data_IF_790507263328
#
_entry.id   IF_790507263328
#
_cell.length_a   1.000
_cell.length_b   1.000
_cell.length_c   1.000
_cell.angle_alpha   90.00
_cell.angle_beta   90.00
_cell.angle_gamma   90.00
#
_symmetry.space_group_name_H-M   'P 1'
#
loop_
_entity.id
_entity.type
_entity.pdbx_description
1 polymer ?
#
# COMPACT_ATOMS: atom_id res chain seq x y z
N UNK A 1 13.14 -32.15 18.37
CA UNK A 1 13.39 -33.48 17.57
C UNK A 1 13.57 -33.39 16.11
N UNK A 2 15.03 -33.56 15.40
CA UNK A 2 15.37 -33.17 14.07
C UNK A 2 14.16 -33.32 13.31
N UNK A 3 13.11 -34.43 13.27
CA UNK A 3 12.03 -34.53 12.18
C UNK A 3 11.35 -33.34 12.08
N UNK A 4 11.26 -31.89 13.19
CA UNK A 4 10.37 -31.31 13.18
C UNK A 4 11.09 -30.08 12.24
N UNK A 5 12.56 -29.78 11.89
CA UNK A 5 12.93 -29.21 11.38
C UNK A 5 12.57 -29.07 9.57
N UNK A 6 12.21 -30.33 9.21
CA UNK A 6 11.85 -30.46 7.68
C UNK A 6 10.57 -29.96 7.35
N UNK A 7 9.82 -29.91 8.19
CA UNK A 7 8.48 -29.32 7.57
C UNK A 7 8.78 -27.46 7.99
N UNK A 8 9.17 -26.88 8.67
CA UNK A 8 9.49 -25.87 8.56
C UNK A 8 10.77 -24.95 7.84
N UNK A 9 11.53 -26.05 7.54
CA UNK A 9 12.63 -25.47 6.22
C UNK A 9 11.41 -25.57 4.82
N UNK A 10 10.18 -26.44 4.75
CA UNK A 10 9.19 -26.50 3.78
C UNK A 10 8.65 -25.05 3.85
N UNK A 11 8.56 -24.81 4.42
CA UNK A 11 6.96 -23.64 5.33
C UNK A 11 8.39 -22.51 5.02
N UNK A 12 9.55 -22.59 5.07
CA UNK A 12 10.58 -21.34 5.83
C UNK A 12 10.82 -20.99 4.06
N UNK A 13 11.17 -21.71 3.20
CA UNK A 13 11.59 -22.10 1.67
C UNK A 13 10.25 -21.22 1.12
N UNK A 14 8.61 -21.91 1.26
CA UNK A 14 7.99 -21.37 0.62
C UNK A 14 8.04 -19.80 1.04
N UNK A 15 7.96 -19.17 1.69
CA UNK A 15 8.04 -18.15 2.77
C UNK A 15 8.95 -17.14 1.54
N UNK A 16 9.87 -17.32 1.96
CA UNK A 16 11.21 -16.53 1.20
C UNK A 16 11.20 -16.37 -0.51
N UNK A 17 10.26 -18.01 -1.15
CA UNK A 17 9.96 -17.48 -2.40
C UNK A 17 8.34 -16.66 -2.65
N UNK A 18 7.29 -16.35 -1.70
CA UNK A 18 6.37 -15.67 -2.00
C UNK A 18 7.04 -13.94 -1.63
N UNK A 19 7.91 -14.03 -0.33
CA UNK A 19 8.36 -12.56 -0.13
C UNK A 19 9.24 -12.14 -1.00
N UNK A 20 10.06 -12.91 -2.24
CA UNK A 20 10.88 -12.50 -3.07
C UNK A 20 10.37 -12.14 -4.47
N UNK A 21 8.69 -12.57 -4.21
CA UNK A 21 7.91 -12.09 -5.91
C UNK A 21 7.31 -10.71 -5.38
N UNK A 22 7.09 -10.57 -4.20
CA UNK A 22 5.89 -9.26 -3.50
C UNK A 22 6.91 -7.78 -3.28
N UNK A 23 8.31 -8.01 -2.68
CA UNK A 23 9.30 -6.78 -2.55
C UNK A 23 9.46 -6.22 -3.64
N UNK A 24 9.76 -6.30 -5.02
CA UNK A 24 9.88 -5.83 -6.07
C UNK A 24 8.61 -5.07 -6.25
N UNK A 25 7.26 -5.72 -6.84
CA UNK A 25 6.37 -5.23 -7.20
C UNK A 25 6.00 -4.23 -5.85
N UNK A 26 6.05 -4.58 -4.83
CA UNK A 26 5.35 -3.27 -3.72
C UNK A 26 6.25 -2.27 -3.87
N UNK A 27 7.48 -2.59 -4.13
CA UNK A 27 8.59 -1.09 -4.30
C UNK A 27 8.36 -0.18 -5.31
N UNK A 28 7.93 -0.93 -6.11
CA UNK A 28 7.44 -0.55 -7.27
C UNK A 28 6.28 0.58 -7.93
N UNK A 29 4.97 -0.39 -7.10
CA UNK A 29 3.92 0.19 -6.95
C UNK A 29 3.88 1.74 -6.10
N UNK A 30 4.73 1.37 -4.97
CA UNK A 30 5.16 2.48 -3.88
C UNK A 30 5.59 3.80 -4.91
N UNK A 31 6.39 3.32 -6.04
CA UNK A 31 6.87 4.69 -6.20
C UNK A 31 5.90 5.37 -7.47
N UNK A 32 5.47 4.17 -7.60
CA UNK A 32 4.09 4.75 -9.38
C UNK A 32 3.10 5.54 -8.09
N UNK A 33 2.69 5.15 -6.35
CA UNK A 33 1.71 5.99 -5.71
C UNK A 33 2.43 7.45 -5.51
N UNK A 34 3.61 7.24 -5.55
CA UNK A 34 4.49 8.70 -5.04
C UNK A 34 4.19 9.63 -6.51
N UNK A 35 4.44 9.21 -7.24
CA UNK A 35 4.76 9.90 -8.53
C UNK A 35 2.95 9.97 -8.82
N UNK A 36 1.58 9.52 -9.06
CA UNK A 36 0.80 9.78 -9.20
C UNK A 36 0.25 10.93 -8.60
N UNK A 37 0.54 10.83 -6.86
CA UNK A 37 0.07 11.86 -5.48
C UNK A 37 0.84 13.14 -5.52
N UNK A 38 1.81 13.61 -6.74
CA UNK A 38 2.68 14.96 -6.32
C UNK A 38 1.73 16.09 -7.34
N UNK A 39 1.15 15.70 -8.77
CA UNK A 39 0.76 16.31 -9.35
C UNK A 39 -0.62 16.89 -9.41
N UNK A 40 -1.08 16.04 -8.15
CA UNK A 40 -2.19 16.29 -7.94
C UNK A 40 -2.27 17.72 -6.78
N UNK A 41 -1.37 17.54 -6.18
CA UNK A 41 -1.11 18.63 -5.02
C UNK A 41 -0.37 20.14 -5.69
N UNK A 42 0.60 19.86 -6.62
CA UNK A 42 1.00 20.73 -8.09
C UNK A 42 -0.09 21.90 -7.98
N UNK A 43 -1.08 20.88 -8.93
CA UNK A 43 -2.47 21.62 -9.48
C UNK A 43 -3.05 22.15 -8.38
N UNK A 44 -3.76 21.56 -7.72
CA UNK A 44 -3.96 22.29 -6.42
C UNK A 44 -3.58 23.42 -6.10
N UNK A 45 -2.39 23.71 -5.59
CA UNK A 45 -1.36 24.79 -5.54
C UNK A 45 -1.63 26.21 -6.52
N UNK A 46 -1.80 25.68 -7.62
CA UNK A 46 -1.22 26.52 -8.72
C UNK A 46 -2.87 27.19 -8.91
N UNK A 47 -4.10 25.94 -9.15
CA UNK A 47 -5.53 26.57 -9.14
C UNK A 47 -5.76 27.68 -7.90
N UNK A 48 -5.04 27.62 -6.60
CA UNK A 48 -5.40 28.27 -5.67
C UNK A 48 -4.44 29.76 -6.02
N UNK A 49 -3.33 29.97 -6.42
CA UNK A 49 -2.89 30.97 -6.94
C UNK A 49 -2.87 31.66 -8.49
N UNK A 50 -4.04 30.57 -9.05
CA UNK A 50 -4.87 31.27 -9.94
C UNK A 50 -6.24 32.04 -10.00
N UNK A 51 -6.93 31.75 -8.75
CA UNK A 51 -8.19 31.66 -8.54
C UNK A 51 -9.07 32.20 -9.17
N UNK A 52 -8.42 33.82 -9.33
CA UNK A 52 -8.84 35.28 -9.68
C UNK A 52 -8.83 35.13 -11.34
N UNK A 53 -7.68 34.31 -12.30
CA UNK A 53 -7.58 34.45 -13.84
C UNK A 53 -8.48 33.25 -13.89
N UNK A 54 -9.18 32.00 -13.36
CA UNK A 54 -9.53 30.98 -13.98
C UNK A 54 -10.96 31.70 -13.51
N UNK A 55 -11.42 32.27 -12.65
CA UNK A 55 -12.62 32.89 -12.05
C UNK A 55 -13.32 34.00 -13.10
N UNK A 56 -11.97 34.98 -13.48
CA UNK A 56 -12.34 35.90 -14.50
C UNK A 56 -12.51 35.85 -16.21
N UNK A 57 -11.88 34.57 -16.19
CA UNK A 57 -11.60 33.82 -17.66
C UNK A 57 -13.10 33.29 -17.74
N UNK A 58 -13.53 32.44 -16.73
CA UNK A 58 -15.04 31.76 -17.00
C UNK A 58 -16.30 33.08 -16.80
N UNK A 59 -16.14 34.38 -16.18
CA UNK A 59 -17.15 35.66 -15.99
C UNK A 59 -17.04 36.29 -17.81
N UNK A 60 -15.79 35.95 -18.12
CA UNK A 60 -15.56 36.62 -19.51
C UNK A 60 -15.89 35.95 -20.76
N UNK A 61 -16.01 34.86 -20.59
CA UNK A 61 -16.67 33.83 -21.75
C UNK A 61 -18.15 34.20 -21.81
N UNK A 62 -18.97 34.02 -20.58
CA UNK A 62 -20.32 34.35 -20.17
C UNK A 62 -20.75 35.61 -20.78
N UNK A 63 -19.66 36.25 -20.67
CA UNK A 63 -20.31 38.14 -20.97
C UNK A 63 -20.31 37.88 -23.06
N UNK A 64 -19.72 37.31 -23.28
CA UNK A 64 -19.22 37.09 -24.86
C UNK A 64 -20.12 36.17 -25.64
N UNK A 65 -20.71 35.39 -24.90
CA UNK A 65 -21.88 34.69 -25.48
C UNK A 65 -23.18 35.03 -24.71
N UNK A 66 -23.30 36.08 -24.35
CA UNK A 66 -24.94 36.70 -24.17
C UNK A 66 -25.32 37.82 -25.47
N UNK A 67 -24.85 37.22 -26.59
CA UNK A 67 -24.68 37.98 -27.87
C UNK A 67 -25.54 36.85 -28.68
N UNK A 68 -26.16 35.52 -28.25
CA UNK A 68 -26.72 34.78 -29.60
C UNK A 68 -26.26 33.02 -28.67
N UNK A 69 -27.75 32.32 -28.54
CA UNK A 69 -27.52 31.13 -28.86
C UNK A 69 -27.43 29.98 -27.30
N UNK A 70 -28.31 29.44 -26.93
CA UNK A 70 -29.00 28.71 -25.70
C UNK A 70 -27.34 27.92 -25.46
N UNK A 71 -25.98 27.92 -25.63
CA UNK A 71 -25.40 26.95 -25.38
C UNK A 71 -24.76 27.17 -24.01
N UNK A 72 -25.07 26.62 -23.00
CA UNK A 72 -24.45 26.34 -21.53
C UNK A 72 -23.02 25.76 -20.87
N UNK A 73 -22.29 27.18 -22.15
CA UNK A 73 -20.32 27.08 -22.41
C UNK A 73 -20.01 27.84 -21.64
N UNK A 74 -20.61 28.54 -20.43
CA UNK A 74 -20.25 29.93 -19.65
C UNK A 74 -19.72 29.40 -18.82
N UNK A 75 -18.34 28.21 -18.46
CA UNK A 75 -17.90 27.84 -17.90
C UNK A 75 -16.80 26.88 -18.03
N UNK A 76 -16.26 27.15 -19.24
CA UNK A 76 -15.55 25.96 -19.87
C UNK A 76 -14.31 25.78 -19.32
N UNK A 77 -13.16 26.61 -18.66
CA UNK A 77 -11.99 27.16 -18.08
C UNK A 77 -12.36 26.46 -17.11
N UNK A 78 -13.13 26.32 -15.98
CA UNK A 78 -13.47 25.88 -14.69
C UNK A 78 -13.53 24.03 -14.84
N UNK A 79 -14.15 24.28 -15.65
CA UNK A 79 -14.82 22.64 -16.27
C UNK A 79 -13.51 21.57 -17.01
N UNK A 80 -12.70 22.28 -17.44
CA UNK A 80 -11.40 21.67 -18.15
C UNK A 80 -11.05 21.70 -17.03
N UNK A 81 -10.50 22.71 -16.19
CA UNK A 81 -9.70 21.98 -14.98
C UNK A 81 -10.01 20.69 -13.57
N UNK A 82 -11.62 21.31 -13.72
CA UNK A 82 -12.30 19.82 -13.02
C UNK A 82 -11.90 18.93 -13.18
N UNK A 83 -12.58 18.59 -15.03
CA UNK A 83 -12.20 17.41 -15.89
C UNK A 83 -10.78 16.95 -15.58
N UNK A 84 -9.47 17.57 -15.97
CA UNK A 84 -7.65 17.41 -15.65
C UNK A 84 -7.92 16.92 -14.21
N UNK A 85 -8.43 17.87 -13.51
CA UNK A 85 -8.04 17.52 -11.85
C UNK A 85 -8.93 16.05 -11.67
N UNK A 86 -9.88 15.58 -11.76
CA UNK A 86 -10.55 14.30 -11.76
C UNK A 86 -9.73 13.15 -12.41
N UNK A 87 -9.19 13.74 -13.54
CA UNK A 87 -8.32 12.46 -14.31
C UNK A 87 -7.18 11.77 -13.70
N UNK A 88 -6.35 12.74 -12.98
CA UNK A 88 -5.12 12.75 -11.61
C UNK A 88 -5.53 11.89 -10.65
N UNK A 89 -6.89 12.55 -10.10
CA UNK A 89 -7.34 11.69 -9.29
C UNK A 89 -7.42 10.34 -9.18
N UNK A 90 -8.71 10.31 -10.51
CA UNK A 90 -8.65 8.77 -11.38
C UNK A 90 -7.42 7.86 -11.58
N UNK A 91 -6.37 8.45 -11.78
CA UNK A 91 -5.25 7.88 -11.95
C UNK A 91 -4.18 7.50 -10.94
N UNK A 92 -4.37 8.27 -9.59
CA UNK A 92 -3.82 8.15 -8.25
C UNK A 92 -5.01 7.01 -7.96
N UNK A 93 -6.05 7.18 -7.75
CA UNK A 93 -6.93 6.11 -7.27
C UNK A 93 -6.39 4.64 -7.95
N UNK A 94 -6.65 4.38 -8.78
CA UNK A 94 -5.84 2.90 -9.76
C UNK A 94 -4.96 2.41 -8.94
N UNK A 95 -3.90 3.58 -9.16
CA UNK A 95 -2.48 3.00 -8.19
C UNK A 95 -2.93 2.18 -6.80
N UNK A 96 -3.64 3.40 -6.64
CA UNK A 96 -3.77 3.32 -4.94
C UNK A 96 -4.54 1.76 -4.66
N UNK A 97 -5.11 1.36 -5.42
CA UNK A 97 -6.32 0.31 -5.44
C UNK A 97 -5.32 -0.78 -5.72
N UNK A 98 -4.34 -1.09 -6.55
CA UNK A 98 -3.34 -1.50 -7.32
C UNK A 98 -2.86 -1.66 -6.35
N UNK A 99 -1.96 -1.09 -4.70
CA UNK A 99 -1.18 -1.34 -4.13
C UNK A 99 -2.04 -2.19 -2.87
N UNK A 100 -3.23 -2.13 -2.64
CA UNK A 100 -4.46 -2.63 -1.90
C UNK A 100 -4.56 -4.25 -2.08
N UNK A 101 -4.74 -4.36 -3.74
CA UNK A 101 -4.66 -5.58 -4.23
C UNK A 101 -3.58 -6.58 -3.91
N UNK A 102 -2.29 -5.59 -3.87
CA UNK A 102 -1.10 -6.60 -3.93
C UNK A 102 -0.81 -7.08 -2.55
N UNK A 103 -1.77 -6.07 -1.23
CA UNK A 103 -1.55 -6.58 0.08
C UNK A 103 -2.23 -7.31 0.23
N UNK A 104 -3.60 -7.36 -0.03
CA UNK A 104 -4.39 -8.19 0.06
C UNK A 104 -3.78 -10.03 -1.10
N UNK A 105 -3.08 -9.60 -1.97
CA UNK A 105 -2.80 -11.36 -2.28
C UNK A 105 -1.85 -11.75 -1.95
N UNK A 106 -0.73 -10.96 -1.27
CA UNK A 106 0.29 -11.14 -0.05
C UNK A 106 -0.65 -12.05 0.90
N UNK A 107 -1.16 -11.45 1.67
CA UNK A 107 -2.74 -11.78 2.22
C UNK A 107 -3.26 -13.23 2.36
N UNK A 108 -3.69 -13.76 1.03
CA UNK A 108 -4.24 -15.06 0.76
C UNK A 108 -3.07 -15.82 0.56
N UNK A 109 -2.03 -15.41 -0.10
CA UNK A 109 -1.12 -16.84 0.04
C UNK A 109 -0.32 -16.93 1.33
N UNK A 110 -0.08 -16.53 2.30
CA UNK A 110 0.13 -16.29 3.80
C UNK A 110 -1.25 -17.37 4.30
N UNK A 111 -1.99 -17.03 4.02
CA UNK A 111 -3.26 -17.79 4.99
C UNK A 111 -3.59 -19.00 4.43
N UNK A 112 -3.42 -19.37 2.80
CA UNK A 112 -3.42 -20.61 2.11
C UNK A 112 -1.59 -21.14 2.52
N UNK A 113 -0.64 -21.36 2.88
CA UNK A 113 0.37 -21.92 3.36
C UNK A 113 -0.16 -21.92 4.61
N UNK A 114 -0.33 -20.81 5.98
CA UNK A 114 -0.40 -21.84 7.39
C UNK A 114 -1.89 -22.88 6.88
N UNK A 115 -2.76 -22.61 6.47
CA UNK A 115 -4.07 -23.65 6.06
C UNK A 115 -3.49 -24.98 5.85
N UNK A 116 -2.33 -25.37 4.86
CA UNK A 116 -1.67 -26.32 4.46
C UNK A 116 -1.27 -26.85 5.40
N UNK A 117 -0.52 -26.31 6.38
CA UNK A 117 0.45 -26.63 7.33
C UNK A 117 -0.48 -27.23 8.43
N UNK A 118 -1.76 -26.58 9.36
CA UNK A 118 -2.40 -27.31 9.45
C UNK A 118 -2.99 -28.44 9.22
N UNK A 119 -3.62 -28.24 7.73
CA UNK A 119 -3.95 -29.42 7.36
C UNK A 119 -2.88 -30.49 7.33
N UNK A 120 -1.96 -30.82 6.64
CA UNK A 120 -0.45 -31.31 7.29
C UNK A 120 -0.72 -32.02 8.35
N UNK A 121 -0.74 -30.89 9.66
CA UNK A 121 -0.45 -31.22 11.09
C UNK A 121 -1.69 -32.39 11.59
N UNK A 122 -3.55 -31.54 11.26
CA UNK A 122 -4.02 -33.06 11.48
C UNK A 122 -4.13 -34.14 11.50
N UNK A 123 -3.46 -33.96 9.46
CA UNK A 123 -3.49 -35.42 9.13
C UNK A 123 -3.20 -36.35 9.89
N UNK A 124 -1.91 -35.98 10.41
CA UNK A 124 -0.29 -36.42 11.02
C UNK A 124 -0.90 -36.90 12.12
N UNK A 125 -1.22 -36.12 12.77
CA UNK A 125 -2.21 -36.29 14.59
C UNK A 125 -3.02 -37.31 14.29
N UNK A 126 -4.13 -37.43 13.64
CA UNK A 126 -5.07 -38.64 13.42
C UNK A 126 -4.35 -39.94 12.81
N UNK A 127 -3.40 -40.05 11.88
CA UNK A 127 -2.68 -41.20 11.95
C UNK A 127 -1.71 -41.57 13.09
N UNK A 128 -0.84 -40.42 13.84
CA UNK A 128 0.09 -41.10 14.96
C UNK A 128 -1.19 -41.54 16.07
N UNK A 129 -2.08 -40.94 16.13
CA UNK A 129 -3.17 -41.61 17.36
C UNK A 129 -3.61 -42.76 17.05
N UNK A 130 -4.38 -43.39 15.38
CA UNK A 130 -4.15 -44.32 15.29
C UNK A 130 -3.35 -45.53 15.36
N UNK A 131 -1.73 -45.25 15.29
CA UNK A 131 -0.85 -45.79 15.73
C UNK A 131 -0.64 -45.91 17.40
N UNK A 132 -1.77 -45.40 18.08
CA UNK A 132 -1.50 -45.33 19.59
C UNK A 132 -0.13 -44.85 20.34
N UNK A 133 0.21 -43.81 19.19
CA UNK A 133 1.57 -42.90 19.70
C UNK A 133 1.59 -42.10 20.86
N UNK A 134 0.03 -41.30 20.41
CA UNK A 134 -0.16 -39.97 20.85
C UNK A 134 -1.48 -40.42 22.21
N UNK A 135 -1.77 -39.49 22.89
CA UNK A 135 -2.69 -39.01 23.78
C UNK A 135 -4.19 -38.56 22.79
N UNK A 136 -5.05 -38.67 22.84
CA UNK A 136 -6.10 -38.15 22.24
C UNK A 136 -6.35 -36.40 22.41
N UNK A 137 -6.29 -36.29 23.64
CA UNK A 137 -6.70 -35.00 24.16
C UNK A 137 -5.30 -33.74 24.28
N UNK A 138 -4.00 -34.24 23.81
CA UNK A 138 -3.35 -33.95 23.71
C UNK A 138 -2.92 -33.22 22.01
N UNK A 139 -3.48 -34.20 21.52
CA UNK A 139 -3.29 -33.93 19.97
C UNK A 139 -4.35 -32.72 19.28
N UNK A 140 -5.69 -32.51 20.09
CA UNK A 140 -7.02 -31.82 19.71
C UNK A 140 -5.96 -30.42 20.41
N UNK A 141 -5.61 -30.29 21.55
CA UNK A 141 -5.40 -29.41 22.08
C UNK A 141 -4.17 -28.35 21.12
N UNK A 142 -3.14 -29.35 20.78
CA UNK A 142 -2.32 -28.74 19.74
C UNK A 142 -2.59 -28.31 18.07
N UNK A 143 -3.89 -28.96 17.61
CA UNK A 143 -4.71 -28.70 16.61
C UNK A 143 -5.12 -26.76 17.23
N UNK A 144 -5.73 -26.92 17.83
CA UNK A 144 -6.59 -25.33 18.54
C UNK A 144 -5.63 -24.36 18.35
N UNK A 145 -4.86 -24.69 18.99
CA UNK A 145 -3.83 -23.75 19.19
C UNK A 145 -2.97 -23.14 17.80
N UNK A 146 -2.61 -24.43 16.97
CA UNK A 146 -2.10 -24.05 15.59
C UNK A 146 -3.22 -23.31 14.54
N UNK A 147 -4.33 -23.79 15.23
CA UNK A 147 -5.48 -22.84 14.21
C UNK A 147 -5.52 -21.23 14.59
N UNK A 148 -5.51 -21.09 16.16
CA UNK A 148 -5.18 -19.62 16.90
C UNK A 148 -4.10 -19.30 15.97
N UNK A 149 -3.23 -19.52 15.99
CA UNK A 149 -1.75 -19.19 15.72
C UNK A 149 -1.96 -18.64 14.65
N UNK A 150 -2.56 -19.55 13.34
CA UNK A 150 -2.48 -19.22 11.88
C UNK A 150 -3.53 -18.08 11.71
N UNK A 151 -4.54 -18.07 12.67
CA UNK A 151 -5.46 -16.82 12.59
C UNK A 151 -4.80 -15.39 13.14
N UNK A 152 -3.92 -15.52 14.32
CA UNK A 152 -3.30 -14.15 14.77
C UNK A 152 -2.32 -13.86 13.78
N UNK A 153 -2.08 -14.97 12.69
CA UNK A 153 -0.69 -14.31 11.80
C UNK A 153 -1.27 -13.41 10.44
N UNK A 154 -2.01 -14.35 10.17
CA UNK A 154 -2.77 -13.20 9.21
C UNK A 154 -3.39 -11.98 9.15
N UNK A 155 -3.74 -11.67 10.67
CA UNK A 155 -3.85 -10.50 11.53
C UNK A 155 -2.96 -9.78 11.76
N UNK A 156 -2.02 -10.47 12.47
CA UNK A 156 -0.81 -9.64 12.29
C UNK A 156 -0.12 -9.15 11.07
N UNK A 157 0.27 -10.08 9.74
CA UNK A 157 0.54 -9.44 8.28
C UNK A 157 -0.35 -8.31 8.00
N UNK A 158 -1.77 -7.80 8.47
CA UNK A 158 -2.28 -6.93 7.81
C UNK A 158 -1.88 -5.60 8.88
N UNK A 159 -1.76 -5.84 9.93
CA UNK A 159 -1.32 -5.22 10.74
C UNK A 159 0.04 -4.17 10.08
N UNK A 160 1.17 -5.32 9.60
CA UNK A 160 2.47 -5.02 9.44
C UNK A 160 2.51 -4.22 8.05
N UNK A 161 1.46 -4.32 7.20
CA UNK A 161 1.41 -3.74 5.45
C UNK A 161 0.49 -2.27 6.19
N UNK A 162 -0.23 -2.23 7.50
CA UNK A 162 -0.36 -1.14 7.82
C UNK A 162 0.67 -0.04 8.36
N UNK A 163 1.25 -0.51 8.76
CA UNK A 163 2.67 0.12 9.97
C UNK A 163 3.30 0.26 8.83
N UNK A 164 3.47 -0.71 7.86
CA UNK A 164 4.63 -0.79 6.62
C UNK A 164 4.30 0.80 5.68
N UNK A 165 2.80 0.88 5.34
CA UNK A 165 2.28 2.12 4.64
C UNK A 165 2.61 3.24 5.49
N UNK A 166 2.16 3.33 6.49
CA UNK A 166 2.27 4.35 7.54
C UNK A 166 3.55 5.00 8.09
N UNK A 167 5.09 3.89 7.77
CA UNK A 167 6.20 4.46 8.13
C UNK A 167 6.77 5.17 7.39
N UNK A 168 6.14 4.94 5.62
CA UNK A 168 6.87 5.48 4.56
C UNK A 168 6.30 6.96 4.70
N UNK A 169 5.44 7.57 5.62
CA UNK A 169 5.30 9.38 5.67
C UNK A 169 5.88 9.67 6.54
N UNK A 170 6.61 8.74 7.51
CA UNK A 170 8.04 9.16 8.56
C UNK A 170 9.29 9.27 8.26
N UNK A 171 9.49 8.12 6.63
CA UNK A 171 10.96 8.48 5.80
C UNK A 171 10.78 9.15 5.25
N UNK A 172 10.01 9.72 4.54
CA UNK A 172 9.58 11.41 3.90
C UNK A 172 9.77 12.23 4.99
N UNK A 173 9.77 12.55 5.81
CA UNK A 173 9.90 13.49 6.96
C UNK A 173 11.59 13.51 7.25
N UNK A 174 11.60 12.03 7.73
CA UNK A 174 13.55 12.10 8.33
C UNK A 174 14.05 12.35 7.13
N UNK A 175 13.85 11.82 5.67
CA UNK A 175 14.62 12.42 4.29
C UNK A 175 14.73 14.60 4.18
N UNK A 176 13.89 14.77 4.71
CA UNK A 176 13.68 16.16 4.27
C UNK A 176 14.34 16.88 5.75
N UNK A 177 14.31 16.38 6.71
CA UNK A 177 15.34 16.75 7.95
C UNK A 177 16.60 16.65 7.55
N UNK A 178 17.23 15.47 7.25
CA UNK A 178 18.81 15.36 7.06
C UNK A 178 18.83 16.29 5.97
N UNK A 179 18.28 16.31 4.58
CA UNK A 179 18.18 17.13 3.55
C UNK A 179 18.51 19.00 4.29
N UNK A 180 18.03 19.48 5.08
CA UNK A 180 17.62 20.42 6.15
C UNK A 180 19.08 20.62 6.80
N UNK A 181 19.55 19.84 7.19
CA UNK A 181 20.80 19.65 8.36
C UNK A 181 21.85 19.50 6.87
N UNK A 182 22.17 19.04 6.20
CA UNK A 182 23.43 18.89 5.24
C UNK A 182 23.51 20.36 4.54
N UNK A 183 22.20 20.96 4.10
CA UNK A 183 22.38 22.45 3.73
C UNK A 183 22.53 23.63 4.87
N UNK A 184 22.48 23.03 6.47
CA UNK A 184 22.73 24.32 7.17
C UNK A 184 24.37 23.65 6.85
N UNK A 185 24.92 22.23 7.27
CA UNK A 185 26.59 22.39 6.97
C UNK A 185 27.30 22.80 5.91
N UNK A 186 26.40 22.89 4.54
CA UNK A 186 27.20 23.56 3.41
C UNK A 186 27.28 25.23 3.91
N UNK A 187 25.93 25.54 4.25
CA UNK A 187 26.14 27.20 4.50
C UNK A 187 27.46 27.91 5.19
N UNK A 188 27.15 26.80 6.60
CA UNK A 188 28.26 26.99 7.77
C UNK A 188 29.38 27.37 7.54
N UNK A 189 30.03 26.15 6.76
CA UNK A 189 31.47 25.59 5.95
C UNK A 189 31.56 27.03 4.87
N UNK A 190 30.97 27.92 4.67
CA UNK A 190 30.77 28.85 3.07
C UNK A 190 30.96 30.19 3.55
N UNK A 191 30.91 30.34 4.91
CA UNK A 191 30.71 31.54 5.96
C UNK A 191 31.74 31.43 6.69
N UNK A 192 32.40 30.31 6.36
CA UNK A 192 34.09 30.33 7.34
C UNK A 192 35.13 30.27 6.77
N UNK A 193 35.22 30.36 5.18
CA UNK A 193 36.04 30.68 4.14
C UNK A 193 36.12 31.87 3.61
#
# INVERSE_FOLDING_TARGET
TPGMLLPLGVVGWLYQRTMGRYRPAARDLKRCESKSRSPIYTRFGEALRGSETIRSLSVGQRQRNTGGGNDGSGGLAMQRWLLDHQRLTNDNLGVFYSMKSLDRWLSVRLETLGDCVVFGAATASVYLTQKGRMAHGSAGWGLTQALMITGLLAWTVRCLTELETQMMSVLRIAEVTDLDFVGRNKKGAKVLS
#
